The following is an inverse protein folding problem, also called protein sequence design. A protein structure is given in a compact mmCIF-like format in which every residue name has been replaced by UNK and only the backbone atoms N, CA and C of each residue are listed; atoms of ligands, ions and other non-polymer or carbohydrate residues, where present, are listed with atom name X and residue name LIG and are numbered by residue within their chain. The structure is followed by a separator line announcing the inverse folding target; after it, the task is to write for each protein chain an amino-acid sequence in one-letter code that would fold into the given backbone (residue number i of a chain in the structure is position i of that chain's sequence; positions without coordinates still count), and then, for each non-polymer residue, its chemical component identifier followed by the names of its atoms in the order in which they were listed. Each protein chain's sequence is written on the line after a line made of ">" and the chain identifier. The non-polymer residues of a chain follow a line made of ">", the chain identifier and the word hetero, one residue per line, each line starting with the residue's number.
data_IF_772030255793
#
_entry.id   IF_772030255793
#
_cell.length_a   1.000
_cell.length_b   1.000
_cell.length_c   1.000
_cell.angle_alpha   90.00
_cell.angle_beta   90.00
_cell.angle_gamma   90.00
#
_symmetry.space_group_name_H-M   'P 1'
#
loop_
_entity.id
_entity.type
_entity.pdbx_description
1 polymer ?
#
# COMPACT_ATOMS: atom_id res chain seq x y z
N UNK A 1 4.70 20.32 10.36
CA UNK A 1 3.81 19.41 9.32
C UNK A 1 2.42 19.54 9.79
N UNK A 2 1.64 19.87 8.53
CA UNK A 2 0.37 19.84 8.16
C UNK A 2 -0.11 18.54 8.87
N UNK A 3 -1.34 18.42 8.35
CA UNK A 3 -1.94 17.21 8.45
C UNK A 3 -1.55 16.63 7.07
N UNK A 4 -2.01 17.46 5.96
CA UNK A 4 -1.75 16.75 4.58
C UNK A 4 -0.37 16.09 4.38
N UNK A 5 0.86 16.82 5.13
CA UNK A 5 2.03 16.31 4.70
C UNK A 5 1.74 15.38 5.40
N UNK A 6 1.46 15.21 7.03
CA UNK A 6 1.43 13.77 7.27
C UNK A 6 0.67 12.33 6.61
N UNK A 7 -0.33 12.99 6.62
CA UNK A 7 -1.10 11.63 5.61
C UNK A 7 -0.08 11.79 4.17
N UNK A 8 0.72 12.46 3.29
CA UNK A 8 1.35 12.03 2.52
C UNK A 8 2.44 11.03 3.07
N UNK A 9 3.23 11.43 3.99
CA UNK A 9 4.66 10.76 4.57
C UNK A 9 4.00 9.28 5.11
N UNK A 10 3.05 9.14 6.15
CA UNK A 10 2.39 8.03 6.64
C UNK A 10 2.00 7.10 4.88
N UNK A 11 1.15 7.72 4.08
CA UNK A 11 0.72 6.26 2.89
C UNK A 11 1.91 6.29 2.06
N UNK A 12 3.09 6.91 2.21
CA UNK A 12 4.50 6.36 1.05
C UNK A 12 4.79 5.21 2.16
N UNK A 13 4.80 5.45 3.08
CA UNK A 13 5.56 4.28 4.30
C UNK A 13 4.80 2.44 4.29
N UNK A 14 3.43 3.04 4.11
CA UNK A 14 2.46 1.76 3.88
C UNK A 14 2.36 1.29 2.88
N UNK A 15 2.77 1.79 1.61
CA UNK A 15 2.65 1.61 0.27
C UNK A 15 4.16 0.67 0.43
N UNK A 16 5.29 1.68 1.06
CA UNK A 16 6.77 0.88 0.96
C UNK A 16 6.52 -0.70 1.47
N UNK A 17 5.60 -0.18 2.54
CA UNK A 17 5.71 -2.06 3.68
C UNK A 17 4.80 -3.00 3.03
N UNK A 18 3.84 -2.35 1.97
CA UNK A 18 3.18 -3.43 1.41
C UNK A 18 3.36 -4.00 0.39
N UNK A 19 4.38 -3.03 -0.75
CA UNK A 19 5.27 -3.06 -1.66
C UNK A 19 6.52 -4.84 -1.12
N UNK A 20 7.10 -4.51 0.31
CA UNK A 20 7.97 -5.82 0.87
C UNK A 20 6.95 -7.00 0.94
N UNK A 21 5.88 -6.89 1.77
CA UNK A 21 4.83 -7.95 1.81
C UNK A 21 4.29 -8.91 1.13
N UNK A 22 3.74 -8.24 0.01
CA UNK A 22 3.04 -8.57 -1.06
C UNK A 22 3.75 -9.61 -2.29
N UNK A 23 2.98 -10.34 -2.59
CA UNK A 23 4.37 -11.17 -3.91
C UNK A 23 4.35 -10.84 -4.87
N UNK A 24 5.54 -10.74 -5.84
CA UNK A 24 5.71 -10.02 -7.01
C UNK A 24 4.44 -10.33 -7.83
N UNK A 25 4.50 -9.45 -8.93
CA UNK A 25 3.22 -9.77 -9.90
C UNK A 25 3.30 -10.73 -10.80
N UNK A 26 4.91 -10.72 -11.07
CA UNK A 26 5.85 -11.87 -12.03
C UNK A 26 6.05 -13.44 -11.13
N UNK A 27 5.02 -13.36 -10.01
CA UNK A 27 5.82 -14.38 -9.09
C UNK A 27 4.59 -15.65 -9.43
N UNK A 28 4.71 -16.56 -9.08
CA UNK A 28 3.49 -18.03 -9.80
C UNK A 28 2.89 -18.14 -8.14
N UNK A 29 1.44 -18.24 -8.62
CA UNK A 29 0.38 -17.83 -9.72
C UNK A 29 0.71 -16.41 -9.94
N UNK A 30 1.21 -16.02 -10.90
CA UNK A 30 0.99 -14.40 -11.84
C UNK A 30 -0.35 -14.17 -12.00
N UNK A 31 -1.57 -14.79 -12.40
CA UNK A 31 -2.82 -14.46 -12.61
C UNK A 31 -3.43 -13.63 -10.84
N UNK A 32 -3.07 -14.26 -10.09
CA UNK A 32 -4.02 -13.65 -8.82
C UNK A 32 -2.77 -13.03 -8.65
N UNK A 33 -1.66 -12.97 -7.90
CA UNK A 33 -0.26 -11.93 -7.45
C UNK A 33 -1.13 -10.22 -8.19
N UNK A 34 -0.93 -10.46 -9.67
CA UNK A 34 -1.58 -9.41 -10.47
C UNK A 34 -2.34 -8.92 -10.38
N UNK A 35 -3.26 -9.40 -9.83
CA UNK A 35 -5.05 -9.05 -9.74
C UNK A 35 -4.84 -8.26 -8.04
N UNK A 36 -4.10 -8.93 -6.95
CA UNK A 36 -4.35 -8.72 -5.45
C UNK A 36 -3.67 -7.56 -5.97
N UNK A 37 -2.28 -7.11 -6.31
CA UNK A 37 -1.67 -6.10 -6.35
C UNK A 37 -2.07 -4.82 -7.16
N UNK A 38 -2.98 -5.16 -8.54
CA UNK A 38 -4.01 -4.04 -8.72
C UNK A 38 -4.94 -3.61 -8.26
N UNK A 39 -6.01 -4.24 -7.37
CA UNK A 39 -6.59 -4.30 -6.53
C UNK A 39 -6.24 -2.92 -5.07
N UNK A 40 -4.84 -3.70 -5.01
CA UNK A 40 -4.27 -3.30 -3.49
C UNK A 40 -3.74 -1.53 -3.48
N UNK A 41 -2.88 -1.66 -4.69
CA UNK A 41 -2.06 -0.18 -5.32
C UNK A 41 -2.94 0.52 -6.21
N UNK A 42 -4.32 0.44 -6.60
CA UNK A 42 -4.86 1.45 -7.42
C UNK A 42 -5.66 2.52 -6.60
N UNK A 43 -4.78 3.14 -6.05
CA UNK A 43 -4.90 4.61 -5.21
C UNK A 43 -5.82 4.28 -3.73
N UNK A 44 -5.54 4.75 -3.03
CA UNK A 44 -6.37 5.13 -1.68
C UNK A 44 -5.71 5.63 -0.76
N UNK A 45 -6.26 6.35 0.11
CA UNK A 45 -6.33 7.17 0.89
C UNK A 45 -5.49 6.41 2.57
N UNK A 46 -5.31 4.93 2.27
CA UNK A 46 -5.09 4.30 3.60
C UNK A 46 -4.97 5.19 4.85
N UNK A 47 -6.14 5.22 5.18
CA UNK A 47 -6.84 5.76 6.47
C UNK A 47 -6.66 4.64 7.37
N UNK A 48 -7.49 3.91 7.10
CA UNK A 48 -7.22 2.25 8.50
C UNK A 48 -5.59 1.92 8.93
N UNK A 49 -4.84 1.63 7.84
CA UNK A 49 -3.08 1.86 8.61
C UNK A 49 -2.80 3.16 9.46
N UNK A 50 -3.20 3.83 8.35
CA UNK A 50 -2.43 5.26 9.34
C UNK A 50 -3.40 5.66 10.60
N UNK A 51 -4.20 5.33 10.80
CA UNK A 51 -4.93 5.30 12.04
C UNK A 51 -4.53 4.47 13.10
N UNK A 52 -4.13 2.96 12.61
CA UNK A 52 -3.82 1.90 13.31
C UNK A 52 -1.93 2.56 13.68
N UNK A 53 -1.11 3.15 13.02
CA UNK A 53 0.33 4.00 13.55
C UNK A 53 0.05 4.97 14.51
N UNK A 54 -1.18 5.53 14.56
CA UNK A 54 -1.32 6.58 15.16
C UNK A 54 -1.17 6.90 16.77
#
# INVERSE_FOLDING_TARGET
>A
MTLDEYLEDRRGLIDAALEKVVPSEREYPETIHRAMRHSLFGGGKRIRPILTLA
#
